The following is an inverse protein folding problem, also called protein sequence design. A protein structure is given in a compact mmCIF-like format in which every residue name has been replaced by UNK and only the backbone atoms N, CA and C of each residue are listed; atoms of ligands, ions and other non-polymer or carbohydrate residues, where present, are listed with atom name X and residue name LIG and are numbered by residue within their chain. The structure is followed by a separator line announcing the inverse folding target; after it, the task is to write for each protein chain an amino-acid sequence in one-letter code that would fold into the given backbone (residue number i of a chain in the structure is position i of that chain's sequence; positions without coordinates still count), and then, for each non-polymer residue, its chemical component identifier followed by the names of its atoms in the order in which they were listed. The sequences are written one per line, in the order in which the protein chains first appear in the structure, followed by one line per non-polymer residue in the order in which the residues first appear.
data_IF_664466670245
#
_entry.id   IF_664466670245
#
_cell.length_a   1.000
_cell.length_b   1.000
_cell.length_c   1.000
_cell.angle_alpha   90.00
_cell.angle_beta   90.00
_cell.angle_gamma   90.00
#
_symmetry.space_group_name_H-M   'P 1'
#
loop_
_entity.id
_entity.type
_entity.pdbx_description
1 polymer ?
#
# COMPACT_ATOMS: atom_id res chain seq x y z
N UNK A 1 6.95 3.41 -12.23
CA UNK A 1 6.32 4.77 -12.65
C UNK A 1 5.12 4.53 -12.72
N UNK A 2 4.56 3.89 -13.63
CA UNK A 2 3.18 3.61 -14.56
C UNK A 2 2.61 2.79 -13.35
N UNK A 3 2.27 2.10 -12.26
CA UNK A 3 1.82 1.37 -11.70
C UNK A 3 1.18 2.45 -10.67
N UNK A 4 2.39 3.32 -9.98
CA UNK A 4 2.35 4.56 -9.10
C UNK A 4 1.44 5.83 -9.77
N UNK A 5 1.68 5.77 -10.67
CA UNK A 5 0.65 7.04 -11.55
C UNK A 5 -0.85 7.16 -12.04
N UNK A 6 -0.68 5.58 -11.69
CA UNK A 6 -2.18 5.24 -12.14
C UNK A 6 -2.89 5.09 -11.09
N UNK A 7 -2.37 4.24 -10.46
CA UNK A 7 -3.17 3.55 -9.11
C UNK A 7 -3.63 4.74 -8.06
N UNK A 8 -2.46 5.40 -7.55
CA UNK A 8 -2.41 6.09 -6.57
C UNK A 8 -2.77 7.43 -6.71
N UNK A 9 -2.78 8.40 -7.68
CA UNK A 9 -2.61 9.40 -8.41
C UNK A 9 -3.95 9.35 -8.88
N UNK A 10 -4.27 8.81 -10.82
CA UNK A 10 -5.20 9.31 -11.65
C UNK A 10 -6.37 8.39 -11.00
N UNK A 11 -6.11 6.97 -10.50
CA UNK A 11 -7.39 6.10 -9.78
C UNK A 11 -7.97 7.32 -8.69
N UNK A 12 -7.31 7.59 -7.78
CA UNK A 12 -7.70 8.19 -6.30
C UNK A 12 -8.50 9.54 -7.00
N UNK A 13 -7.62 10.43 -7.37
CA UNK A 13 -7.94 11.70 -8.14
C UNK A 13 -9.13 12.02 -8.65
N UNK A 14 -8.99 11.04 -10.15
CA UNK A 14 -9.73 11.34 -10.76
C UNK A 14 -11.17 10.96 -10.89
N UNK A 15 -11.19 9.50 -9.98
CA UNK A 15 -12.62 9.17 -9.70
C UNK A 15 -13.32 10.10 -9.07
N UNK A 16 -12.92 10.80 -8.11
CA UNK A 16 -13.19 11.47 -6.42
C UNK A 16 -13.73 12.76 -7.43
N UNK A 17 -12.63 13.06 -8.54
CA UNK A 17 -13.16 14.52 -9.17
C UNK A 17 -14.17 14.55 -10.38
N UNK A 18 -14.17 13.47 -10.83
CA UNK A 18 -15.64 12.77 -11.71
C UNK A 18 -17.02 13.04 -10.91
N UNK A 19 -16.70 12.12 -9.68
CA UNK A 19 -17.87 12.23 -8.68
C UNK A 19 -18.59 13.38 -8.36
N UNK A 20 -17.42 14.26 -7.81
CA UNK A 20 -18.40 15.66 -7.41
C UNK A 20 -18.84 16.43 -8.32
N UNK A 21 -17.65 16.99 -9.50
CA UNK A 21 -17.57 17.95 -10.21
C UNK A 21 -18.63 17.23 -11.57
N UNK A 22 -18.97 16.23 -12.33
CA UNK A 22 -19.63 15.48 -13.23
C UNK A 22 -21.11 14.97 -12.14
N UNK A 23 -20.83 14.16 -11.30
CA UNK A 23 -22.19 13.54 -10.71
C UNK A 23 -22.69 13.77 -10.03
N UNK A 24 -22.17 14.59 -8.86
CA UNK A 24 -22.83 15.56 -7.75
C UNK A 24 -22.86 17.08 -7.91
N UNK A 25 -21.97 17.53 -9.27
CA UNK A 25 -22.51 19.27 -9.35
C UNK A 25 -21.73 19.97 -8.37
N UNK A 26 -20.93 19.70 -7.58
CA UNK A 26 -20.12 19.91 -6.25
C UNK A 26 -18.42 20.58 -6.83
N UNK A 27 -18.44 21.78 -6.13
CA UNK A 27 -17.05 22.31 -5.97
C UNK A 27 -15.88 21.19 -5.94
N UNK A 28 -14.83 21.16 -6.40
CA UNK A 28 -13.78 20.27 -6.18
C UNK A 28 -13.28 20.66 -4.52
N UNK A 29 -13.46 20.27 -3.80
CA UNK A 29 -12.90 20.44 -2.41
C UNK A 29 -11.97 18.62 -2.05
N UNK A 30 -10.69 19.03 -1.79
CA UNK A 30 -10.24 17.98 -1.53
C UNK A 30 -10.41 17.42 0.37
N UNK A 31 -10.87 16.79 0.82
CA UNK A 31 -11.02 16.47 1.95
C UNK A 31 -10.21 15.53 2.51
N UNK A 32 -9.60 15.76 3.85
CA UNK A 32 -8.44 14.90 4.48
C UNK A 32 -8.81 13.66 4.78
N UNK A 33 -9.28 12.95 3.90
CA UNK A 33 -9.79 11.69 3.80
C UNK A 33 -9.34 11.01 2.62
N UNK A 34 -9.52 11.87 1.54
CA UNK A 34 -8.76 11.83 0.42
C UNK A 34 -7.50 12.03 0.18
N UNK A 35 -7.01 12.82 0.96
CA UNK A 35 -5.58 13.58 0.92
C UNK A 35 -5.16 11.85 1.80
N UNK A 36 -5.21 11.47 2.94
CA UNK A 36 -5.03 9.85 3.34
C UNK A 36 -5.21 9.28 2.31
N UNK A 37 -6.04 8.36 1.57
CA UNK A 37 -6.30 7.81 0.92
C UNK A 37 -5.01 7.91 -0.27
N UNK A 38 -4.73 9.01 -0.85
CA UNK A 38 -4.03 8.98 -2.36
C UNK A 38 -2.65 8.37 -1.54
N UNK A 39 -2.45 9.13 -0.53
CA UNK A 39 -0.73 9.32 0.21
C UNK A 39 -0.92 7.65 0.51
N UNK A 40 -1.96 6.76 1.35
CA UNK A 40 -1.46 5.89 1.66
C UNK A 40 -1.39 4.80 0.63
N UNK A 41 -2.70 4.84 -0.76
CA UNK A 41 -2.34 4.39 -2.10
C UNK A 41 -1.01 4.50 -2.40
N UNK A 42 -0.41 5.32 -2.44
CA UNK A 42 0.54 5.55 -2.95
C UNK A 42 1.93 4.83 -2.25
N UNK A 43 2.12 4.89 -0.85
CA UNK A 43 2.54 4.03 0.14
C UNK A 43 2.43 2.63 -1.01
N UNK A 44 1.39 1.91 -0.50
CA UNK A 44 1.02 0.78 -1.61
C UNK A 44 1.56 0.54 -3.32
N UNK A 45 1.43 1.37 -3.63
CA UNK A 45 1.93 1.14 -5.01
C UNK A 45 3.14 1.37 -5.38
N UNK A 46 4.20 2.38 -4.55
CA UNK A 46 5.55 1.91 -4.21
C UNK A 46 6.44 0.42 -3.79
N UNK A 47 5.62 0.24 -2.77
CA UNK A 47 5.91 -0.96 -2.47
C UNK A 47 5.79 -2.79 -3.52
N UNK A 48 4.39 -2.29 -3.67
CA UNK A 48 4.26 -3.37 -4.72
C UNK A 48 5.31 -3.29 -5.85
N UNK A 49 5.83 -1.95 -6.69
CA UNK A 49 6.75 -1.76 -7.25
C UNK A 49 7.42 -1.81 -6.93
N UNK A 50 8.18 -2.22 -5.58
CA UNK A 50 9.23 -2.57 -5.11
C UNK A 50 9.63 -3.85 -5.50
N UNK A 51 8.32 -5.18 -4.78
CA UNK A 51 8.81 -6.27 -4.33
C UNK A 51 8.11 -7.21 -6.08
N UNK A 52 7.95 -6.22 -6.79
CA UNK A 52 7.67 -6.87 -7.90
C UNK A 52 9.27 -7.43 -8.78
N UNK A 53 9.96 -6.55 -7.70
CA UNK A 53 11.53 -6.33 -8.68
C UNK A 53 12.34 -7.36 -7.84
N UNK A 54 11.91 -8.00 -6.61
CA UNK A 54 12.52 -8.85 -5.70
C UNK A 54 12.94 -10.36 -6.57
N UNK A 55 11.98 -11.27 -7.27
CA UNK A 55 11.61 -12.03 -7.54
C UNK A 55 12.91 -12.33 -9.03
N UNK A 56 13.24 -10.50 -9.39
CA UNK A 56 13.60 -10.68 -10.96
C UNK A 56 14.95 -10.26 -10.53
N UNK A 57 15.69 -10.32 -9.69
CA UNK A 57 17.09 -9.94 -9.30
C UNK A 57 17.88 -10.40 -9.90
N UNK A 58 17.92 -11.85 -10.06
CA UNK A 58 18.93 -12.70 -11.28
C UNK A 58 19.32 -12.56 -12.24
N UNK A 59 17.78 -12.26 -13.29
CA UNK A 59 17.68 -11.88 -14.40
C UNK A 59 17.97 -10.74 -14.81
N UNK A 60 17.91 -9.38 -14.01
CA UNK A 60 18.05 -7.98 -14.01
C UNK A 60 19.71 -8.16 -13.98
N UNK A 61 20.86 -9.25 -12.97
CA UNK A 61 22.29 -9.30 -12.88
C UNK A 61 22.54 -9.74 -14.00
N UNK A 62 22.06 -10.42 -14.53
CA UNK A 62 22.58 -10.85 -15.82
C UNK A 62 22.07 -10.01 -16.77
N UNK A 63 21.60 -9.06 -17.14
CA UNK A 63 21.18 -8.18 -18.23
C UNK A 63 22.08 -6.92 -17.91
N UNK A 64 22.91 -6.75 -16.78
CA UNK A 64 23.45 -5.75 -16.28
C UNK A 64 21.98 -4.68 -15.95
N UNK A 65 21.27 -4.94 -15.85
CA UNK A 65 19.92 -3.83 -15.02
C UNK A 65 20.12 -3.92 -13.76
N UNK A 66 21.00 -2.39 -12.84
CA UNK A 66 21.43 -1.93 -11.42
C UNK A 66 19.79 -1.08 -11.09
N UNK A 67 18.76 -2.75 -10.76
CA UNK A 67 17.56 -1.96 -10.04
C UNK A 67 17.80 -2.20 -8.40
N UNK A 68 17.03 -1.61 -7.99
CA UNK A 68 17.21 -0.99 -6.26
C UNK A 68 16.99 -2.38 -5.50
N UNK A 69 16.70 -3.52 -6.25
CA UNK A 69 16.82 -5.09 -5.31
C UNK A 69 18.37 -5.46 -5.75
N UNK A 70 18.74 -5.33 -7.22
CA UNK A 70 19.88 -5.55 -7.24
C UNK A 70 21.16 -5.02 -6.56
N UNK A 71 20.96 -3.92 -6.16
CA UNK A 71 21.74 -3.00 -5.52
C UNK A 71 21.83 -3.29 -3.94
N UNK A 72 20.72 -3.01 -3.34
CA UNK A 72 20.42 -3.43 -2.03
C UNK A 72 20.52 -5.24 -1.55
N UNK A 73 20.11 -5.71 -2.35
CA UNK A 73 19.88 -7.05 -2.23
C UNK A 73 19.03 -7.40 -1.51
N UNK A 74 17.67 -8.56 -2.13
CA UNK A 74 16.74 -9.39 -1.63
C UNK A 74 16.22 -8.65 -0.36
N UNK A 75 16.98 -9.39 0.71
CA UNK A 75 16.42 -9.09 1.93
C UNK A 75 16.46 -7.99 2.86
N UNK A 76 17.31 -6.69 2.27
CA UNK A 76 17.13 -5.70 2.81
C UNK A 76 16.41 -5.15 1.77
N UNK A 77 15.74 -5.00 0.76
CA UNK A 77 14.34 -4.57 0.17
C UNK A 77 13.25 -4.93 0.85
N UNK A 78 13.27 -6.46 1.04
CA UNK A 78 11.60 -7.15 1.08
C UNK A 78 11.41 -6.89 2.52
N UNK A 79 12.58 -5.78 3.96
CA UNK A 79 12.36 -5.50 5.18
C UNK A 79 12.19 -4.15 5.08
N UNK A 80 12.63 -3.46 4.06
CA UNK A 80 12.65 -1.61 3.85
C UNK A 80 10.71 -1.90 3.37
N UNK A 81 10.52 -2.67 2.17
CA UNK A 81 9.11 -2.76 2.04
C UNK A 81 7.82 -3.16 2.98
N UNK A 82 8.32 -4.17 3.92
CA UNK A 82 8.13 -4.59 5.03
C UNK A 82 7.52 -3.23 6.09
N UNK A 83 8.72 -2.57 6.48
CA UNK A 83 8.51 -1.21 7.24
C UNK A 83 7.74 -0.75 7.05
N UNK A 84 8.07 0.31 5.20
CA UNK A 84 7.26 0.84 4.67
C UNK A 84 5.58 0.69 4.62
N UNK A 85 5.34 -0.53 4.75
CA UNK A 85 3.82 -0.89 4.57
C UNK A 85 3.39 -0.30 6.38
N UNK A 86 4.58 -1.28 7.34
CA UNK A 86 3.90 -0.84 8.26
C UNK A 86 3.80 0.33 9.21
N UNK A 87 4.73 0.90 8.66
CA UNK A 87 4.51 3.10 8.42
C UNK A 87 3.21 3.52 8.03
N UNK A 88 2.73 2.82 7.48
CA UNK A 88 1.72 3.47 6.56
C UNK A 88 0.43 2.82 7.77
N UNK A 89 0.23 1.60 7.94
CA UNK A 89 -0.48 1.03 8.71
C UNK A 89 -0.65 1.63 9.88
N UNK A 90 0.62 2.22 10.41
CA UNK A 90 0.73 3.34 11.75
C UNK A 90 -0.16 4.37 11.43
N UNK A 91 0.47 5.01 10.70
CA UNK A 91 -0.41 6.12 10.32
C UNK A 91 -1.87 6.07 10.17
N UNK A 92 -2.51 4.98 9.52
CA UNK A 92 -3.74 4.42 9.22
C UNK A 92 -4.36 4.57 10.74
N UNK A 93 -3.90 3.72 11.91
CA UNK A 93 -3.63 3.85 13.12
C UNK A 93 -4.52 4.77 13.54
N UNK A 94 -2.95 5.69 13.81
CA UNK A 94 -3.35 7.14 14.38
C UNK A 94 -4.64 8.37 13.63
N UNK A 95 -4.96 7.87 12.35
CA UNK A 95 -6.43 8.87 11.73
C UNK A 95 -6.91 8.25 12.05
N UNK A 96 -7.75 6.89 12.65
CA UNK A 96 -9.11 6.33 12.92
C UNK A 96 -8.60 6.73 14.73
N UNK A 97 -7.60 6.59 15.23
CA UNK A 97 -7.53 7.03 16.87
C UNK A 97 -8.42 8.20 16.82
N UNK A 98 -7.33 9.85 16.13
CA UNK A 98 -8.16 10.91 16.10
C UNK A 98 -9.51 11.12 15.55
N UNK A 99 -10.22 10.20 15.09
CA UNK A 99 -11.25 10.52 14.58
C UNK A 99 -12.71 11.06 15.55
N UNK A 100 -13.54 11.53 15.11
CA UNK A 100 -14.89 12.18 16.39
C UNK A 100 -15.64 10.84 16.36
N UNK A 101 -15.74 10.33 15.43
CA UNK A 101 -16.72 9.35 14.57
C UNK A 101 -16.30 7.90 15.20
N UNK A 102 -17.34 7.15 16.18
CA UNK A 102 -16.79 5.97 17.01
C UNK A 102 -16.49 5.02 16.50
N UNK A 103 -17.74 4.94 14.93
CA UNK A 103 -17.83 3.99 14.09
C UNK A 103 -16.35 3.86 12.89
N UNK A 104 -16.01 5.06 12.66
CA UNK A 104 -14.69 5.35 12.03
C UNK A 104 -13.36 4.99 12.66
N UNK A 105 -13.53 5.37 14.17
CA UNK A 105 -12.40 5.25 15.04
C UNK A 105 -12.13 3.58 14.90
N UNK A 106 -13.60 2.52 15.47
CA UNK A 106 -13.65 1.31 15.50
C UNK A 106 -12.86 0.64 14.04
N UNK A 107 -13.53 0.48 13.61
CA UNK A 107 -13.24 0.00 11.93
C UNK A 107 -11.92 0.38 11.14
N UNK A 108 -11.86 2.05 11.63
CA UNK A 108 -10.27 2.49 10.90
C UNK A 108 -9.07 1.76 11.44
N UNK A 109 -9.44 1.77 13.31
CA UNK A 109 -8.32 1.67 14.09
C UNK A 109 -7.98 0.49 14.30
N UNK A 110 -9.13 -0.37 14.46
CA UNK A 110 -9.32 -1.97 14.26
C UNK A 110 -8.93 -2.67 13.62
N UNK A 111 -9.22 -2.12 12.15
CA UNK A 111 -9.15 -2.79 11.15
C UNK A 111 -7.85 -2.66 10.82
N UNK A 112 -7.11 -1.62 10.86
CA UNK A 112 -5.53 -0.97 9.95
C UNK A 112 -4.73 -2.25 11.16
N UNK A 113 -4.98 -2.17 12.26
CA UNK A 113 -4.18 -2.79 13.43
C UNK A 113 -4.23 -4.42 13.02
N UNK A 114 -5.01 -4.81 12.98
CA UNK A 114 -5.55 -6.57 12.33
C UNK A 114 -4.54 -6.23 11.20
N UNK A 115 -4.64 -5.83 10.24
CA UNK A 115 -3.81 -6.14 8.51
C UNK A 115 -2.42 -6.19 8.92
N UNK A 116 -2.49 -4.95 9.92
CA UNK A 116 -0.83 -4.49 9.78
C UNK A 116 -0.03 -6.02 11.29
N UNK A 117 -0.91 -6.41 11.93
CA UNK A 117 -0.31 -7.70 12.74
C UNK A 117 -0.66 -9.23 11.64
N UNK A 118 -1.24 -8.99 10.84
CA UNK A 118 -1.78 -10.24 9.76
C UNK A 118 -0.37 -10.01 8.97
N UNK A 119 0.27 -8.57 8.87
CA UNK A 119 1.41 -8.42 7.60
C UNK A 119 2.51 -8.99 8.35
N UNK A 120 2.70 -8.47 9.57
CA UNK A 120 3.58 -8.73 10.58
C UNK A 120 3.70 -10.32 10.69
N UNK A 121 2.93 -10.95 11.01
CA UNK A 121 3.20 -12.38 10.98
C UNK A 121 3.63 -12.79 9.73
N UNK A 122 2.88 -13.08 8.59
CA UNK A 122 3.45 -13.18 7.43
C UNK A 122 4.47 -13.16 7.17
N UNK A 123 5.15 -11.39 6.93
CA UNK A 123 6.93 -11.10 6.84
C UNK A 123 7.71 -11.94 7.47
N UNK A 124 7.06 -12.35 9.11
CA UNK A 124 8.37 -13.04 9.73
C UNK A 124 8.60 -14.49 9.21
N UNK A 125 7.41 -14.98 8.71
CA UNK A 125 7.71 -16.97 7.73
C UNK A 125 8.02 -16.75 6.57
N UNK A 126 8.36 -15.51 5.87
CA UNK A 126 8.73 -15.76 4.60
C UNK A 126 10.00 -16.87 4.35
N UNK A 127 10.14 -17.85 3.85
CA UNK A 127 11.59 -18.02 3.56
C UNK A 127 12.17 -16.63 2.44
N UNK A 128 12.65 -16.10 2.80
CA UNK A 128 13.47 -15.63 1.37
C UNK A 128 14.58 -15.98 0.63
N UNK A 129 14.68 -17.21 0.87
CA UNK A 129 15.75 -18.28 0.17
C UNK A 129 14.87 -18.60 -1.55
N UNK A 130 13.52 -19.16 -1.05
CA UNK A 130 12.83 -19.69 -1.91
C UNK A 130 11.83 -18.12 -2.84
N UNK A 131 12.36 -18.52 -4.14
CA UNK A 131 11.18 -17.22 -4.77
C UNK A 131 9.46 -17.93 -5.26
N UNK A 132 9.65 -18.95 -5.32
CA UNK A 132 8.51 -19.43 -4.25
C UNK A 132 7.45 -18.18 -3.35
N UNK A 133 7.95 -18.61 -2.34
CA UNK A 133 7.55 -18.21 -0.96
C UNK A 133 7.46 -16.97 -1.24
N UNK A 134 8.24 -15.95 -1.78
CA UNK A 134 8.56 -14.86 -2.37
C UNK A 134 7.60 -14.18 -3.01
N UNK A 135 7.38 -14.53 -4.17
CA UNK A 135 6.10 -14.29 -4.87
C UNK A 135 4.62 -14.57 -4.40
N UNK A 136 4.67 -15.66 -3.65
CA UNK A 136 3.69 -15.90 -2.67
C UNK A 136 3.08 -14.86 -1.56
N UNK A 137 4.04 -14.14 -1.45
CA UNK A 137 4.06 -13.39 -0.47
C UNK A 137 3.72 -11.57 -1.44
N UNK A 138 4.70 -11.74 -2.18
CA UNK A 138 3.88 -10.26 -3.19
C UNK A 138 2.67 -10.64 -3.57
N UNK A 139 1.77 -11.76 -3.73
CA UNK A 139 0.20 -11.74 -4.48
C UNK A 139 -0.83 -11.58 -3.00
N UNK A 140 -0.05 -12.26 -1.85
CA UNK A 140 -0.34 -11.72 -0.50
C UNK A 140 -0.61 -10.17 -0.01
N UNK A 141 0.20 -9.42 -0.41
CA UNK A 141 0.34 -7.71 -0.65
C UNK A 141 -0.73 -7.33 -1.70
N UNK A 142 -0.76 -8.05 -2.40
CA UNK A 142 -2.10 -7.35 -3.42
C UNK A 142 -3.17 -7.58 -3.00
N UNK A 143 -3.37 -8.89 -1.93
CA UNK A 143 -4.96 -9.07 -1.16
C UNK A 143 -4.97 -7.95 -0.23
N UNK A 144 -3.72 -7.26 0.54
CA UNK A 144 -3.61 -6.85 1.26
C UNK A 144 -4.39 -5.05 0.86
N UNK A 145 -3.66 -4.60 -0.58
CA UNK A 145 -3.94 -3.31 -1.13
C UNK A 145 -5.25 -3.82 -1.78
N UNK A 146 -6.55 -4.57 -2.11
CA UNK A 146 -7.58 -4.62 -2.28
C UNK A 146 -8.08 -5.12 -1.48
N UNK A 147 -8.01 -5.32 0.16
CA UNK A 147 -8.66 -5.04 1.25
C UNK A 147 -8.82 -3.44 1.63
N UNK A 148 -7.71 -3.10 1.22
CA UNK A 148 -7.99 -1.51 1.77
C UNK A 148 -8.87 -0.71 0.91
N UNK A 149 -9.27 -1.24 -0.13
CA UNK A 149 -10.77 -0.28 -0.68
C UNK A 149 -11.47 -0.66 0.15
N UNK A 150 -12.09 -1.41 0.37
CA UNK A 150 -12.87 -1.38 1.23
C UNK A 150 -13.12 -0.81 2.80
N UNK A 151 -11.82 -0.64 3.18
CA UNK A 151 -11.68 -0.16 4.70
C UNK A 151 -11.40 1.76 4.83
N UNK A 152 -10.95 2.30 3.51
CA UNK A 152 -10.02 3.41 3.24
C UNK A 152 -11.90 4.28 3.12
N UNK A 153 -12.92 3.93 2.68
CA UNK A 153 -14.04 4.69 2.29
C UNK A 153 -14.46 5.26 3.57
N UNK A 154 -14.14 3.94 4.73
CA UNK A 154 -14.98 4.48 6.01
C UNK A 154 -14.37 5.48 6.72
N UNK A 155 -12.99 5.42 6.52
CA UNK A 155 -12.53 6.92 7.00
C UNK A 155 -12.88 8.61 7.24
N UNK A 156 -12.99 8.94 8.32
CA UNK A 156 -14.04 10.10 8.74
C UNK A 156 -12.91 11.07 9.85
#
# INVERSE_FOLDING_TARGET
MCILAVRAIIVQLAFFLHMQTFVYKRPAMFPRSLIFATAFMGFFSVVIALFKDIPDIEGDKIFGIRSFSVRLGQKRVFWICVSLLQMAYGVALLMGASSCNLWSKIITGLGHCLLASILWYHANSVDLKSKAAITSFYMFIWKLFYAEYFIIPLVR
#
